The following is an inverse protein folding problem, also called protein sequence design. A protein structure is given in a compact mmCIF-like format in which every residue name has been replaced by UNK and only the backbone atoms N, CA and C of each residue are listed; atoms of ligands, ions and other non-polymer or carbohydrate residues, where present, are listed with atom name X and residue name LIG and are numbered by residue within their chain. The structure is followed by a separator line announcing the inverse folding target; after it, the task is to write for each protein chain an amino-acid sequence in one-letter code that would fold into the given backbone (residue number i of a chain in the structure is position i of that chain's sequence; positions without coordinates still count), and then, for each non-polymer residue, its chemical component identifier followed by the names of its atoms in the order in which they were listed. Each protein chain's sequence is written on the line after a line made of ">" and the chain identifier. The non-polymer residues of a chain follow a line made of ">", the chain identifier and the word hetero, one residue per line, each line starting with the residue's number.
data_IF_741372019461
#
_entry.id   IF_741372019461
#
_cell.length_a   1.000
_cell.length_b   1.000
_cell.length_c   1.000
_cell.angle_alpha   90.00
_cell.angle_beta   90.00
_cell.angle_gamma   90.00
#
_symmetry.space_group_name_H-M   'P 1'
#
loop_
_entity.id
_entity.type
_entity.pdbx_description
1 polymer ?
#
# COMPACT_ATOMS: atom_id res chain seq x y z
N UNK A 1 11.56 23.61 15.18
CA UNK A 1 10.71 22.72 16.29
C UNK A 1 11.57 23.16 17.67
N UNK A 2 13.01 23.11 17.99
CA UNK A 2 13.40 23.95 18.82
C UNK A 2 13.28 24.91 18.94
N UNK A 3 12.33 25.90 18.36
CA UNK A 3 12.03 27.61 18.79
C UNK A 3 10.99 27.79 19.42
N UNK A 4 10.38 26.87 19.59
CA UNK A 4 8.58 26.83 20.01
C UNK A 4 8.53 25.73 21.47
N UNK A 5 9.89 24.68 21.64
CA UNK A 5 9.73 24.06 22.47
C UNK A 5 9.66 24.53 24.07
N UNK A 6 10.22 26.07 23.95
CA UNK A 6 10.05 26.69 25.39
C UNK A 6 8.67 27.37 26.10
N UNK A 7 7.57 27.46 25.07
CA UNK A 7 6.31 27.52 24.97
C UNK A 7 5.47 26.55 25.48
N UNK A 8 5.44 25.61 24.35
CA UNK A 8 4.30 24.45 24.34
C UNK A 8 5.56 23.19 24.50
N UNK A 9 4.36 22.61 25.30
CA UNK A 9 4.78 21.06 25.56
C UNK A 9 5.09 20.32 24.11
N UNK A 10 5.97 19.57 23.63
CA UNK A 10 6.67 18.81 22.49
C UNK A 10 6.84 17.39 22.78
N UNK A 11 5.92 16.55 22.13
CA UNK A 11 5.95 15.06 22.13
C UNK A 11 6.97 14.80 21.17
N UNK A 12 7.87 14.02 21.29
CA UNK A 12 8.48 13.23 19.75
C UNK A 12 8.31 12.10 19.82
N UNK A 13 8.11 11.59 18.50
CA UNK A 13 8.15 10.09 18.40
C UNK A 13 8.95 9.70 16.91
N UNK A 14 9.35 8.52 17.26
CA UNK A 14 10.36 7.74 15.69
C UNK A 14 11.10 6.71 16.35
N UNK A 15 12.01 6.21 15.23
CA UNK A 15 13.19 5.38 15.50
C UNK A 15 14.28 6.04 16.31
N UNK A 16 14.30 7.34 16.33
CA UNK A 16 15.70 7.63 16.95
C UNK A 16 16.10 7.98 18.28
N UNK A 17 17.28 7.40 19.05
CA UNK A 17 17.84 7.60 20.28
C UNK A 17 17.00 8.14 21.35
N UNK A 18 16.14 10.32 20.96
CA UNK A 18 16.17 11.01 21.86
C UNK A 18 14.69 10.78 21.47
N UNK A 19 13.76 10.19 20.94
CA UNK A 19 12.39 10.37 21.30
C UNK A 19 11.70 9.59 22.65
N UNK A 20 10.68 10.48 22.91
CA UNK A 20 9.92 9.84 24.12
C UNK A 20 9.24 8.71 23.52
N UNK A 21 8.56 8.60 22.54
CA UNK A 21 8.31 7.40 22.02
C UNK A 21 9.15 7.09 21.01
N UNK A 22 9.53 6.19 21.30
CA UNK A 22 10.66 5.36 20.22
C UNK A 22 10.20 3.94 20.04
N UNK A 23 10.39 3.54 18.83
CA UNK A 23 10.38 2.23 18.22
C UNK A 23 11.48 1.46 18.28
N UNK A 24 11.69 0.70 18.29
CA UNK A 24 12.80 -0.25 17.84
C UNK A 24 12.16 -1.82 17.55
N UNK A 25 13.21 -2.85 17.30
CA UNK A 25 12.67 -3.96 16.36
C UNK A 25 11.50 -4.72 16.26
N UNK A 26 11.44 -3.81 15.16
CA UNK A 26 10.46 -3.57 14.29
C UNK A 26 9.76 -4.69 13.19
N UNK A 27 9.17 -5.64 12.83
CA UNK A 27 8.66 -7.14 12.05
C UNK A 27 7.52 -6.63 11.48
N UNK A 28 7.21 -6.76 9.97
CA UNK A 28 6.55 -6.88 8.98
C UNK A 28 5.50 -8.31 8.71
N UNK A 29 4.75 -8.64 9.27
CA UNK A 29 4.31 -10.27 8.72
C UNK A 29 2.96 -9.92 7.87
N UNK A 30 2.14 -10.90 7.62
CA UNK A 30 1.29 -10.57 6.85
C UNK A 30 -0.30 -9.98 7.71
N UNK A 31 -0.30 -10.69 9.20
CA UNK A 31 -1.28 -9.98 9.91
C UNK A 31 -1.25 -8.84 10.35
N UNK A 32 0.30 -8.27 9.73
CA UNK A 32 0.18 -6.73 10.40
C UNK A 32 1.61 -6.45 10.58
N UNK A 33 1.82 -5.87 11.48
CA UNK A 33 3.41 -5.02 11.99
C UNK A 33 3.54 -4.76 13.48
N UNK A 34 4.57 -5.99 13.87
CA UNK A 34 5.29 -5.84 15.53
C UNK A 34 6.20 -4.92 15.54
N UNK A 35 6.25 -4.36 16.60
CA UNK A 35 7.80 -3.37 17.38
C UNK A 35 7.41 -3.28 18.68
N UNK A 36 8.73 -3.13 18.85
CA UNK A 36 9.27 -2.48 20.76
C UNK A 36 9.20 -0.98 20.82
N UNK A 37 8.07 -0.58 21.53
CA UNK A 37 7.64 0.86 22.29
C UNK A 37 8.80 0.99 23.41
N UNK A 38 9.77 1.90 23.11
CA UNK A 38 10.05 2.28 24.83
C UNK A 38 9.59 3.86 24.89
N UNK A 39 8.81 4.04 25.89
CA UNK A 39 8.02 5.57 26.61
C UNK A 39 7.85 5.24 27.54
N UNK A 40 8.01 6.45 28.12
CA UNK A 40 7.96 6.82 30.14
C UNK A 40 8.96 5.96 30.88
N UNK A 41 9.89 5.59 30.74
CA UNK A 41 10.95 4.70 31.09
C UNK A 41 10.27 3.24 31.03
N UNK A 42 9.28 2.73 30.07
CA UNK A 42 9.19 1.23 30.16
C UNK A 42 9.26 1.05 28.62
N UNK A 43 9.14 -0.17 28.85
CA UNK A 43 9.02 -0.89 27.06
C UNK A 43 7.91 -2.04 26.86
N UNK A 44 7.26 -2.03 25.76
CA UNK A 44 5.35 -2.40 25.39
C UNK A 44 6.48 -2.93 24.08
N UNK A 45 5.50 -4.13 24.17
CA UNK A 45 4.99 -4.95 22.45
C UNK A 45 3.98 -4.07 22.14
N UNK A 46 4.22 -3.83 20.91
CA UNK A 46 2.79 -3.28 20.19
C UNK A 46 2.96 -3.78 19.15
N UNK A 47 1.41 -4.39 18.90
CA UNK A 47 1.20 -5.43 17.26
C UNK A 47 -0.13 -4.11 16.97
N UNK A 48 0.10 -3.94 15.27
CA UNK A 48 -1.04 -3.20 14.54
C UNK A 48 -1.35 -4.05 13.39
N UNK A 49 -2.80 -4.53 13.14
CA UNK A 49 -3.06 -4.91 11.75
C UNK A 49 -2.82 -4.63 10.63
N UNK A 50 -2.01 -3.09 10.43
CA UNK A 50 -1.22 -2.73 9.51
C UNK A 50 0.01 -3.02 9.24
N UNK A 51 0.30 -3.51 7.65
CA UNK A 51 1.45 -3.81 7.05
C UNK A 51 2.56 -2.04 6.99
N UNK A 52 3.96 -2.53 7.03
CA UNK A 52 4.98 -1.63 7.41
C UNK A 52 5.28 -0.66 7.95
N UNK A 53 6.27 -0.18 7.85
CA UNK A 53 7.88 0.84 8.45
C UNK A 53 6.78 1.68 8.59
N UNK A 54 5.78 2.52 7.57
CA UNK A 54 5.23 3.76 7.84
C UNK A 54 4.03 3.51 8.84
N UNK A 55 3.56 2.30 8.95
CA UNK A 55 2.22 2.24 10.17
C UNK A 55 2.92 2.13 11.71
N UNK A 56 4.48 1.75 11.49
CA UNK A 56 5.09 2.20 12.63
C UNK A 56 5.19 3.67 13.14
N UNK A 57 5.35 4.31 12.49
CA UNK A 57 5.56 5.51 12.47
C UNK A 57 4.38 6.31 13.08
N UNK A 58 3.09 6.43 12.40
CA UNK A 58 1.52 6.25 12.14
C UNK A 58 0.80 5.96 13.57
N UNK A 59 1.34 4.59 13.89
CA UNK A 59 0.95 3.97 15.38
C UNK A 59 1.42 4.23 16.37
N UNK A 60 2.92 5.18 16.62
CA UNK A 60 3.06 5.98 17.11
C UNK A 60 2.80 7.52 17.56
N UNK A 61 2.77 7.89 16.45
CA UNK A 61 1.71 8.97 16.33
C UNK A 61 0.55 9.03 17.61
N UNK A 62 -0.41 8.17 16.66
CA UNK A 62 -1.74 7.94 17.50
C UNK A 62 -1.14 7.97 19.09
N UNK A 63 -0.62 6.66 19.07
CA UNK A 63 0.18 6.26 21.15
C UNK A 63 0.04 7.64 21.37
N UNK A 64 0.79 8.14 21.31
CA UNK A 64 1.69 9.66 21.49
C UNK A 64 0.74 10.77 21.79
N UNK A 65 -0.21 11.08 20.94
CA UNK A 65 -1.51 11.99 20.93
C UNK A 65 -2.25 11.47 21.80
N UNK A 66 -2.54 10.16 22.21
CA UNK A 66 -4.21 9.64 22.82
C UNK A 66 -3.43 10.07 24.07
N UNK A 67 -2.52 9.66 24.34
CA UNK A 67 -1.46 9.67 25.56
C UNK A 67 -1.32 11.27 26.05
N UNK A 68 -0.80 12.05 25.21
CA UNK A 68 -1.80 13.54 25.77
C UNK A 68 -2.61 14.19 26.24
N UNK A 69 -3.65 13.61 25.60
CA UNK A 69 -5.26 13.69 25.89
C UNK A 69 -5.69 12.57 26.76
N UNK A 70 -5.03 11.92 27.65
CA UNK A 70 -5.10 11.45 28.89
C UNK A 70 -5.11 10.37 28.85
N UNK A 71 -4.94 9.34 27.66
CA UNK A 71 -5.41 8.27 27.51
C UNK A 71 -4.42 7.24 28.22
N UNK A 72 -4.81 6.48 28.66
CA UNK A 72 -3.39 5.14 29.77
C UNK A 72 -3.31 4.71 28.08
N UNK A 73 -1.29 4.38 28.17
CA UNK A 73 -0.55 3.96 27.35
C UNK A 73 -1.02 2.62 26.79
N UNK A 74 -1.17 2.16 28.07
CA UNK A 74 -1.77 0.31 27.72
C UNK A 74 -3.24 0.28 27.46
N UNK A 75 -4.40 1.07 27.48
CA UNK A 75 -4.92 1.06 26.66
C UNK A 75 -4.98 1.07 25.20
N UNK A 76 -5.11 2.74 24.66
CA UNK A 76 -4.20 3.11 23.78
C UNK A 76 -3.65 1.71 22.57
N UNK A 77 -2.51 1.02 23.10
CA UNK A 77 -1.93 0.04 22.62
C UNK A 77 -2.96 -1.57 22.22
N UNK A 78 -3.61 -1.28 23.19
CA UNK A 78 -4.71 -2.58 23.71
C UNK A 78 -5.75 -2.12 22.43
N UNK A 79 -5.87 -1.21 22.11
CA UNK A 79 -6.98 -0.07 20.86
C UNK A 79 -6.47 -0.58 19.65
N UNK A 80 -5.19 -0.16 19.45
CA UNK A 80 -4.24 -0.14 18.06
C UNK A 80 -4.46 -1.70 17.83
N UNK A 81 -4.54 -2.66 18.60
CA UNK A 81 -4.51 -3.80 18.27
C UNK A 81 -5.57 -4.48 17.73
N UNK A 82 -6.79 -3.58 18.03
CA UNK A 82 -7.61 -4.36 17.26
C UNK A 82 -8.23 -3.17 16.59
N UNK A 83 -7.22 -2.47 15.96
CA UNK A 83 -7.96 -1.21 14.89
C UNK A 83 -8.24 -2.21 13.67
N UNK A 84 -9.59 -1.86 12.86
CA UNK A 84 -10.23 -2.91 11.28
C UNK A 84 -8.19 -2.37 10.30
N UNK A 85 -8.21 -2.80 9.20
CA UNK A 85 -7.66 -2.25 7.87
C UNK A 85 -8.47 -1.44 7.84
N UNK A 86 -7.33 -0.20 6.72
CA UNK A 86 -7.76 0.97 6.38
C UNK A 86 -8.35 0.80 5.23
N UNK A 87 -9.52 0.74 4.48
CA UNK A 87 -9.79 0.36 3.49
C UNK A 87 -8.37 1.23 1.83
N UNK A 88 -8.26 0.43 1.17
CA UNK A 88 -7.10 0.90 0.07
C UNK A 88 -6.17 1.66 0.69
N UNK A 89 -5.65 0.96 1.86
CA UNK A 89 -4.48 1.42 2.56
C UNK A 89 -3.40 -0.22 2.89
N UNK A 90 -2.84 -0.67 1.32
CA UNK A 90 -2.07 -2.32 1.65
C UNK A 90 -3.34 -3.17 2.41
N UNK A 91 -4.58 -2.51 1.94
CA UNK A 91 -5.91 -3.81 2.62
C UNK A 91 -5.98 -5.23 1.51
N UNK A 92 -5.59 -6.05 2.76
CA UNK A 92 -5.05 -8.02 2.39
C UNK A 92 -6.49 -7.86 1.50
N UNK A 93 -6.79 -8.18 0.98
CA UNK A 93 -7.90 -9.17 -0.15
C UNK A 93 -8.08 -10.51 0.38
N UNK A 94 -9.23 -11.33 1.06
CA UNK A 94 -9.29 -12.59 1.75
C UNK A 94 -9.25 -13.37 0.97
N UNK A 95 -8.46 -13.96 1.14
CA UNK A 95 -8.49 -15.75 0.21
C UNK A 95 -7.86 -16.78 0.27
N UNK A 96 -8.57 -17.79 0.18
CA UNK A 96 -7.93 -19.21 0.76
C UNK A 96 -7.37 -19.57 0.05
N UNK A 97 -6.00 -18.86 -0.68
CA UNK A 97 -5.23 -19.27 -1.74
C UNK A 97 -3.49 -18.54 -0.94
N UNK A 98 -2.90 -19.61 -1.58
CA UNK A 98 -1.64 -20.09 -1.05
C UNK A 98 -0.40 -18.53 -1.61
N UNK A 99 -1.16 -17.39 -1.98
CA UNK A 99 -0.74 -16.51 -2.43
C UNK A 99 -1.74 -15.10 -1.95
N UNK A 100 -1.27 -14.13 -1.56
CA UNK A 100 -1.56 -12.74 -1.30
C UNK A 100 -2.47 -11.58 -2.64
N UNK A 101 -2.94 -11.13 -2.28
CA UNK A 101 -3.46 -10.02 -2.66
C UNK A 101 -3.42 -8.43 -2.14
N UNK A 102 -2.85 -7.45 -2.61
CA UNK A 102 -3.39 -6.89 -1.68
C UNK A 102 -3.70 -5.45 -2.41
N UNK A 103 -4.60 -4.30 -2.61
CA UNK A 103 -5.10 -2.99 -2.64
C UNK A 103 -4.62 -1.56 -1.86
N UNK A 104 -4.29 -0.90 -2.79
CA UNK A 104 -3.28 0.15 -2.37
C UNK A 104 -3.73 1.60 -3.35
N UNK A 105 -3.50 2.54 -2.67
CA UNK A 105 -3.93 3.89 -3.45
C UNK A 105 -3.02 4.81 -3.72
N UNK A 106 -1.68 4.12 -3.73
CA UNK A 106 -0.03 4.48 -3.98
C UNK A 106 -0.42 4.93 -5.95
N UNK A 107 -0.89 5.99 -5.96
CA UNK A 107 -0.34 6.28 -7.35
C UNK A 107 -0.04 7.89 -7.83
N UNK A 108 1.65 8.08 -7.21
CA UNK A 108 2.81 8.38 -7.64
C UNK A 108 3.98 7.35 -7.17
N UNK A 109 5.09 7.71 -7.95
CA UNK A 109 6.29 7.21 -7.86
C UNK A 109 6.95 6.89 -6.64
N UNK A 110 6.84 7.88 -5.43
CA UNK A 110 7.52 7.56 -4.31
C UNK A 110 6.38 6.86 -3.75
N UNK A 111 5.02 6.90 -3.44
CA UNK A 111 4.18 6.34 -2.91
C UNK A 111 4.24 4.76 -3.18
N UNK A 112 4.29 4.70 -4.84
CA UNK A 112 4.51 2.74 -5.37
C UNK A 112 5.73 2.32 -4.77
N UNK A 113 7.03 3.33 -4.60
CA UNK A 113 8.53 2.68 -4.41
C UNK A 113 8.09 2.29 -2.61
N UNK A 114 7.25 3.24 -2.14
CA UNK A 114 7.22 2.69 -0.38
C UNK A 114 6.68 1.49 -0.45
N UNK A 115 5.66 1.27 -1.53
CA UNK A 115 4.53 0.26 -0.83
C UNK A 115 4.84 -1.01 -1.43
N UNK A 116 6.15 -0.69 -2.76
CA UNK A 116 6.47 -2.05 -3.21
C UNK A 116 7.79 -2.54 -2.30
N UNK A 117 8.40 -1.97 -1.74
CA UNK A 117 9.27 -2.05 -1.07
C UNK A 117 8.96 -2.69 0.52
N UNK A 118 7.96 -2.42 0.84
CA UNK A 118 7.04 -2.84 2.15
C UNK A 118 6.93 -4.36 1.65
N UNK A 119 6.45 -4.52 0.73
CA UNK A 119 5.76 -5.84 0.46
C UNK A 119 7.27 -6.74 0.20
N UNK A 120 8.07 -6.32 -0.12
CA UNK A 120 9.56 -6.95 -0.47
C UNK A 120 9.94 -7.48 1.14
N UNK A 121 9.84 -6.89 2.22
CA UNK A 121 9.69 -6.95 3.30
C UNK A 121 9.53 -8.57 3.93
N UNK A 122 8.21 -8.82 3.26
CA UNK A 122 7.34 -10.21 3.44
C UNK A 122 8.39 -11.65 2.45
N UNK A 123 9.27 -11.22 1.76
CA UNK A 123 9.78 -12.41 1.06
C UNK A 123 8.83 -12.94 0.07
N UNK A 124 8.36 -12.67 -0.92
CA UNK A 124 7.41 -13.08 -1.95
C UNK A 124 8.39 -13.83 -2.51
N UNK A 125 7.75 -14.98 -3.47
CA UNK A 125 8.43 -15.61 -4.83
C UNK A 125 8.70 -14.74 -5.85
N UNK A 126 7.38 -13.98 -5.97
CA UNK A 126 7.31 -13.01 -6.97
C UNK A 126 6.38 -11.85 -6.45
N UNK A 127 7.00 -10.24 -7.00
CA UNK A 127 5.71 -9.47 -6.49
C UNK A 127 5.74 -8.98 -7.81
N UNK A 128 4.08 -9.18 -8.32
CA UNK A 128 3.31 -8.82 -9.08
C UNK A 128 2.37 -6.96 -8.70
N UNK A 129 2.74 -6.51 -9.87
CA UNK A 129 2.00 -4.97 -9.85
C UNK A 129 1.08 -4.81 -11.03
N UNK A 130 -0.38 -4.13 -10.33
CA UNK A 130 -1.09 -3.72 -11.56
C UNK A 130 -1.45 -2.56 -11.57
N UNK A 131 -0.99 -1.80 -11.93
CA UNK A 131 -1.03 0.09 -11.57
C UNK A 131 -1.62 0.71 -12.94
N UNK A 132 -1.94 1.84 -12.75
CA UNK A 132 -2.09 2.61 -14.25
C UNK A 132 -1.78 4.05 -13.62
N UNK A 133 -2.20 5.26 -14.38
CA UNK A 133 -1.93 6.28 -14.07
C UNK A 133 -3.18 7.40 -14.82
N UNK A 134 -3.64 7.97 -13.61
CA UNK A 134 -5.05 9.04 -14.32
C UNK A 134 -4.77 10.24 -14.96
N UNK A 135 -5.30 10.21 -16.27
CA UNK A 135 -5.26 11.67 -17.12
C UNK A 135 -5.66 12.41 -16.66
N UNK A 136 -5.81 13.78 -17.11
CA UNK A 136 -5.51 15.19 -16.92
C UNK A 136 -4.69 15.99 -15.64
N UNK A 137 -3.71 15.23 -15.38
CA UNK A 137 -2.74 15.02 -14.31
C UNK A 137 -1.23 15.03 -14.49
N UNK A 138 -0.08 15.31 -13.78
CA UNK A 138 0.86 15.48 -14.07
C UNK A 138 1.44 14.27 -14.76
N UNK A 139 2.45 14.40 -16.26
CA UNK A 139 2.75 13.34 -16.83
C UNK A 139 3.91 13.32 -16.63
N UNK A 140 4.78 13.67 -16.13
CA UNK A 140 6.05 13.62 -15.80
C UNK A 140 6.21 12.92 -14.57
N UNK A 141 5.21 12.29 -14.03
CA UNK A 141 5.28 10.43 -12.90
C UNK A 141 5.01 9.49 -13.33
N UNK A 142 4.50 9.65 -14.81
CA UNK A 142 4.07 8.86 -15.66
C UNK A 142 5.65 7.27 -16.04
N UNK A 143 6.17 8.11 -16.60
CA UNK A 143 7.44 6.89 -16.71
C UNK A 143 8.37 6.94 -15.69
N UNK A 144 8.15 7.43 -14.12
CA UNK A 144 8.83 7.49 -13.40
C UNK A 144 8.23 6.43 -12.48
N UNK A 145 7.06 6.43 -12.40
CA UNK A 145 6.03 4.73 -11.84
C UNK A 145 6.72 3.81 -12.75
N UNK A 146 6.31 3.64 -14.16
CA UNK A 146 6.79 3.18 -14.83
C UNK A 146 8.54 2.28 -14.29
N UNK A 147 9.53 3.15 -13.65
CA UNK A 147 10.94 2.98 -13.68
C UNK A 147 10.82 2.44 -12.24
N UNK A 148 9.40 3.05 -11.56
CA UNK A 148 9.88 1.92 -9.86
C UNK A 148 9.37 0.50 -10.06
N UNK A 149 8.19 0.77 -10.64
CA UNK A 149 7.52 -0.72 -11.18
C UNK A 149 9.01 -1.49 -11.84
N UNK A 150 9.42 -1.60 -12.79
CA UNK A 150 10.62 -1.87 -13.35
C UNK A 150 11.38 -2.44 -12.49
N UNK A 151 12.18 -1.57 -11.51
CA UNK A 151 12.94 -1.38 -10.86
C UNK A 151 12.85 -2.43 -9.39
N UNK A 152 11.47 -2.46 -8.56
CA UNK A 152 11.18 -3.15 -7.71
C UNK A 152 9.92 -4.17 -8.10
N UNK A 153 9.16 -4.65 -8.79
CA UNK A 153 8.75 -5.87 -9.26
C UNK A 153 9.15 -6.67 -10.18
N UNK A 154 8.79 -8.26 -10.03
CA UNK A 154 9.16 -9.26 -10.70
C UNK A 154 8.23 -9.16 -11.85
N UNK A 155 7.20 -8.15 -11.85
CA UNK A 155 6.32 -8.10 -13.32
C UNK A 155 5.44 -7.45 -12.83
N UNK A 156 4.83 -6.44 -13.78
CA UNK A 156 4.26 -5.43 -13.72
C UNK A 156 2.85 -5.79 -15.03
N UNK A 157 1.77 -5.44 -14.88
CA UNK A 157 0.44 -4.96 -15.52
C UNK A 157 0.61 -3.61 -16.02
N UNK A 158 0.50 -3.12 -16.66
CA UNK A 158 0.38 -1.22 -16.72
C UNK A 158 -1.07 -1.44 -17.72
N UNK A 159 -2.36 -0.57 -16.43
CA UNK A 159 -3.48 -0.75 -16.99
C UNK A 159 -4.17 0.93 -16.94
N UNK A 160 -5.03 1.47 -17.25
CA UNK A 160 -6.17 2.57 -17.25
C UNK A 160 -6.35 2.87 -15.50
N UNK A 161 -5.97 3.82 -15.07
CA UNK A 161 -6.95 4.21 -13.99
C UNK A 161 -8.06 4.96 -14.18
N UNK A 162 -7.84 6.14 -14.00
CA UNK A 162 -9.11 7.47 -14.07
C UNK A 162 -8.49 8.33 -15.78
N UNK A 163 -8.88 7.84 -17.04
CA UNK A 163 -8.56 8.06 -18.15
C UNK A 163 -9.25 9.73 -18.44
N UNK A 164 -10.12 9.72 -17.63
CA UNK A 164 -10.60 11.40 -17.74
C UNK A 164 -10.96 11.64 -19.21
N UNK A 165 -10.12 13.07 -19.77
CA UNK A 165 -10.58 13.61 -21.31
C UNK A 165 -9.16 12.78 -22.27
N UNK A 166 -8.24 12.27 -21.49
CA UNK A 166 -6.62 11.68 -21.93
C UNK A 166 -7.49 10.51 -22.79
N UNK A 167 -6.52 9.77 -24.24
CA UNK A 167 -6.86 8.56 -24.23
C UNK A 167 -5.85 7.26 -23.29
N UNK A 168 -6.57 6.28 -22.50
CA UNK A 168 -5.78 5.44 -22.02
C UNK A 168 -4.53 4.62 -22.20
N UNK A 169 -4.42 4.71 -23.64
CA UNK A 169 -3.89 3.97 -24.45
C UNK A 169 -2.19 4.60 -24.27
N UNK A 170 -2.27 6.09 -25.13
CA UNK A 170 -1.51 6.99 -24.51
C UNK A 170 -1.12 7.07 -23.49
N UNK A 171 -1.60 7.01 -22.32
CA UNK A 171 -1.42 6.74 -21.07
C UNK A 171 -0.45 5.64 -20.33
N UNK A 172 -0.75 4.83 -20.74
CA UNK A 172 0.49 3.34 -20.96
C UNK A 172 1.25 3.55 -21.42
N UNK A 173 1.29 4.00 -22.95
CA UNK A 173 2.56 4.38 -23.54
C UNK A 173 3.62 5.21 -22.80
N UNK A 174 2.98 6.16 -21.96
CA UNK A 174 3.81 7.03 -21.23
C UNK A 174 4.65 6.62 -19.90
N UNK A 175 4.04 5.65 -19.12
CA UNK A 175 4.14 4.98 -18.31
C UNK A 175 5.67 3.77 -18.78
N UNK A 176 5.52 3.56 -19.97
CA UNK A 176 6.20 1.83 -20.77
C UNK A 176 7.35 2.89 -20.60
N UNK A 177 7.62 4.18 -21.11
CA UNK A 177 8.76 4.70 -21.13
C UNK A 177 9.81 4.30 -19.83
N UNK A 178 9.51 4.17 -19.03
CA UNK A 178 10.10 3.66 -17.93
C UNK A 178 10.41 2.78 -17.41
N UNK A 179 10.31 1.47 -18.20
CA UNK A 179 10.76 0.58 -18.49
C UNK A 179 12.07 -0.04 -18.79
N UNK A 180 12.87 -0.86 -18.66
CA UNK A 180 13.82 -1.38 -19.11
C UNK A 180 14.14 -2.79 -19.62
N UNK A 181 13.13 -3.77 -18.80
CA UNK A 181 13.18 -4.63 -18.78
C UNK A 181 11.63 -4.95 -19.95
N UNK A 182 11.84 -6.32 -19.68
CA UNK A 182 10.09 -6.97 -20.95
C UNK A 182 9.57 -7.98 -19.76
N UNK A 183 9.23 -7.07 -18.80
CA UNK A 183 8.62 -8.07 -17.58
C UNK A 183 7.29 -7.64 -17.03
N UNK A 184 6.85 -6.94 -18.89
CA UNK A 184 5.52 -6.04 -18.15
C UNK A 184 4.48 -6.47 -19.24
N UNK A 185 3.47 -6.48 -19.31
CA UNK A 185 1.77 -6.31 -19.61
C UNK A 185 1.56 -5.33 -20.25
N UNK A 186 0.86 -4.82 -21.25
CA UNK A 186 -0.45 -3.74 -21.56
C UNK A 186 -1.69 -4.25 -21.04
N UNK A 187 -2.64 -3.70 -20.37
CA UNK A 187 -3.93 -3.96 -20.53
C UNK A 187 -4.84 -3.15 -20.05
N UNK A 188 -5.38 -2.25 -21.11
CA UNK A 188 -6.59 -1.13 -21.05
C UNK A 188 -7.50 -1.53 -20.71
N UNK A 189 -8.16 -2.41 -20.39
CA UNK A 189 -9.20 -2.73 -19.39
C UNK A 189 -8.28 -3.10 -17.89
N UNK A 190 -9.23 -2.50 -16.56
CA UNK A 190 -8.52 -2.61 -15.47
C UNK A 190 -8.76 -3.70 -14.48
N UNK A 191 -10.19 -4.37 -14.72
CA UNK A 191 -10.50 -5.24 -14.00
C UNK A 191 -9.86 -6.28 -14.86
N UNK A 192 -9.65 -6.72 -16.64
CA UNK A 192 -8.83 -7.76 -17.25
C UNK A 192 -7.44 -7.73 -16.46
N UNK A 193 -6.91 -6.37 -16.37
CA UNK A 193 -5.56 -6.28 -15.87
C UNK A 193 -5.37 -7.36 -14.63
N UNK A 194 -6.58 -6.72 -13.43
CA UNK A 194 -6.65 -7.35 -12.05
C UNK A 194 -7.29 -9.38 -12.70
N UNK A 195 -8.05 -9.59 -13.08
CA UNK A 195 -8.24 -10.75 -13.52
C UNK A 195 -7.10 -11.54 -14.32
N UNK A 196 -6.15 -11.16 -14.77
CA UNK A 196 -4.93 -11.57 -15.73
C UNK A 196 -3.38 -11.62 -14.68
N UNK A 197 -3.72 -10.57 -13.80
CA UNK A 197 -2.60 -11.13 -12.70
C UNK A 197 -2.88 -12.08 -11.16
N UNK A 198 -4.24 -11.68 -11.29
CA UNK A 198 -4.70 -12.91 -10.64
C UNK A 198 -4.77 -14.35 -11.33
N UNK A 199 -4.51 -14.67 -11.89
CA UNK A 199 -4.62 -15.99 -12.61
C UNK A 199 -3.24 -16.44 -12.78
N UNK A 200 -2.26 -15.37 -12.96
CA UNK A 200 -0.95 -15.72 -13.19
C UNK A 200 -0.08 -15.99 -11.60
N UNK A 201 -0.65 -15.32 -10.98
CA UNK A 201 -0.07 -15.77 -9.36
C UNK A 201 -0.15 -17.05 -8.51
N UNK A 202 1.16 -17.82 -8.24
CA UNK A 202 1.35 -19.23 -7.59
C UNK A 202 1.10 -18.89 -6.62
N UNK A 203 2.05 -20.01 -5.84
CA UNK A 203 2.19 -19.99 -3.93
C UNK A 203 3.22 -19.17 -3.60
N UNK A 204 2.78 -18.37 -2.80
CA UNK A 204 4.10 -17.68 -2.33
C UNK A 204 4.00 -16.20 -3.12
N UNK A 205 3.57 -15.75 -4.25
CA UNK A 205 3.35 -15.07 -4.69
C UNK A 205 2.42 -13.60 -3.73
N UNK A 206 3.04 -12.54 -4.52
CA UNK A 206 2.32 -11.46 -4.09
C UNK A 206 2.09 -10.69 -5.50
N UNK A 207 0.32 -9.59 -5.60
CA UNK A 207 -0.15 -9.17 -5.89
C UNK A 207 -0.74 -7.99 -5.44
N UNK A 208 -0.18 -6.98 -5.82
CA UNK A 208 -0.55 -5.77 -5.52
C UNK A 208 -1.35 -4.66 -6.93
N UNK A 209 -2.58 -4.51 -6.21
CA UNK A 209 -2.98 -3.71 -6.98
C UNK A 209 -3.55 -2.22 -6.88
N UNK A 210 -2.63 -1.19 -7.43
CA UNK A 210 -2.11 0.18 -6.62
C UNK A 210 -2.77 1.38 -8.22
N UNK A 211 -2.98 2.24 -7.17
CA UNK A 211 -3.76 3.60 -7.66
C UNK A 211 -4.88 3.81 -7.44
N UNK A 212 -5.93 2.81 -7.28
CA UNK A 212 -7.19 3.65 -6.82
C UNK A 212 -7.40 3.40 -5.51
N UNK A 213 -7.27 2.56 -4.69
CA UNK A 213 -6.93 2.07 -3.20
C UNK A 213 -8.78 1.88 -2.91
N UNK A 214 -9.59 3.06 -1.91
CA UNK A 214 -10.17 3.04 -1.65
C UNK A 214 -11.54 3.64 -2.59
N UNK A 215 -11.11 4.14 -3.91
CA UNK A 215 -12.18 4.72 -4.25
C UNK A 215 -12.84 3.70 -5.25
N UNK A 216 -14.45 4.16 -5.48
CA UNK A 216 -15.17 2.81 -5.98
C UNK A 216 -15.49 3.26 -7.46
N UNK A 217 -15.37 4.19 -8.84
CA UNK A 217 -15.18 4.65 -10.03
C UNK A 217 -14.52 4.19 -10.47
N UNK A 218 -14.70 4.42 -11.82
CA UNK A 218 -13.73 4.97 -12.85
C UNK A 218 -14.29 6.01 -13.93
N UNK A 219 -13.50 7.26 -14.19
CA UNK A 219 -14.15 8.23 -14.40
C UNK A 219 -13.24 8.49 -15.57
N UNK A 220 -14.16 9.00 -16.88
CA UNK A 220 -13.77 8.92 -18.36
C UNK A 220 -14.17 10.33 -19.06
N UNK A 221 -13.90 10.53 -20.20
CA UNK A 221 -14.24 11.97 -20.51
C UNK A 221 -15.18 12.77 -20.58
N UNK A 222 -16.68 11.94 -20.48
CA UNK A 222 -18.14 12.15 -20.58
C UNK A 222 -18.98 11.47 -19.80
N UNK A 223 -18.37 10.37 -18.86
CA UNK A 223 -19.01 9.30 -18.10
C UNK A 223 -18.22 9.07 -17.11
N UNK A 224 -18.82 8.46 -15.65
CA UNK A 224 -17.64 7.85 -14.36
C UNK A 224 -19.08 6.11 -14.56
N UNK A 225 -18.08 5.17 -14.52
CA UNK A 225 -18.59 3.73 -14.27
C UNK A 225 -18.09 3.27 -12.76
N UNK A 226 -18.98 2.45 -11.93
CA UNK A 226 -18.52 2.01 -11.00
C UNK A 226 -17.46 0.86 -11.27
N UNK A 227 -16.58 1.41 -10.03
CA UNK A 227 -15.61 0.21 -10.35
C UNK A 227 -14.87 0.20 -9.36
N UNK A 228 -14.65 -1.05 -8.49
CA UNK A 228 -13.75 -1.39 -7.13
C UNK A 228 -12.69 -2.50 -7.17
N UNK A 229 -11.24 -2.06 -6.89
CA UNK A 229 -10.18 -2.76 -7.07
C UNK A 229 -10.20 -4.55 -6.29
N UNK A 230 -10.94 -4.00 -5.01
CA UNK A 230 -11.03 -5.25 -4.26
C UNK A 230 -12.17 -5.90 -4.22
N UNK A 231 -13.67 -5.74 -4.82
CA UNK A 231 -14.13 -6.71 -5.73
C UNK A 231 -14.09 -7.17 -6.80
N UNK A 232 -13.12 -6.51 -7.54
CA UNK A 232 -12.80 -7.37 -8.51
C UNK A 232 -11.86 -8.39 -8.60
N UNK A 233 -10.87 -8.05 -7.63
CA UNK A 233 -10.15 -8.83 -7.06
C UNK A 233 -10.99 -10.14 -6.40
N UNK A 234 -11.71 -9.89 -6.00
CA UNK A 234 -12.45 -11.09 -5.04
C UNK A 234 -13.22 -11.72 -6.31
N UNK A 235 -13.72 -11.27 -7.39
CA UNK A 235 -14.62 -12.10 -8.28
C UNK A 235 -13.33 -13.09 -9.28
N UNK A 236 -12.03 -12.23 -9.21
CA UNK A 236 -11.35 -13.06 -10.04
C UNK A 236 -10.79 -14.05 -9.37
N UNK A 237 -10.47 -13.85 -7.53
CA UNK A 237 -10.63 -15.51 -6.72
C UNK A 237 -11.42 -16.17 -6.90
N UNK A 238 -12.63 -16.22 -7.02
CA UNK A 238 -13.66 -17.13 -6.84
C UNK A 238 -13.75 -17.76 -8.34
N UNK A 239 -13.41 -16.87 -9.75
CA UNK A 239 -13.31 -17.56 -10.82
C UNK A 239 -12.49 -18.60 -10.87
N UNK A 240 -11.10 -18.29 -10.23
CA UNK A 240 -9.95 -19.24 -10.27
C UNK A 240 -10.56 -21.06 -9.95
N UNK A 241 -10.05 -21.94 -10.75
CA UNK A 241 -10.02 -23.52 -10.60
C UNK A 241 -9.99 -23.88 -9.32
N UNK A 242 -10.32 -24.58 -8.28
CA UNK A 242 -10.36 -24.96 -7.10
C UNK A 242 -8.40 -26.00 -6.91
N UNK A 243 -7.97 -25.54 -6.81
CA UNK A 243 -6.83 -26.57 -6.09
C UNK A 243 -6.88 -27.18 -4.91
N UNK A 244 -6.41 -27.83 -5.15
CA UNK A 244 -7.04 -29.40 -4.18
C UNK A 244 -5.26 -30.00 -3.75
#
# INVERSE_FOLDING_TARGET
>A
IGRLAGKIPVVTYGLGMHADFRASNYRTEFAGTSYQLDAHGRSYLVRVPLIGRFNVANSMAALAAATVMGVSLRSAILSLARSPQVPGRLELVPAKRQFQIFVDYAHTDDALRNVLKTLRELKPRKLIVVFGCGGDRDRKKRPLMGRVADELADYAVITSDNPRKENPDAIISEVEKGFRSTHYEKIVERAEAIRHAVAMAQPRDLVLIAGKGHEKYQEFADHTIPFDDLQVARRALDDLPVQF
#
